data_IF_715083770557
#
_entry.id   IF_715083770557
#
_cell.length_a   1.000
_cell.length_b   1.000
_cell.length_c   1.000
_cell.angle_alpha   90.00
_cell.angle_beta   90.00
_cell.angle_gamma   90.00
#
_symmetry.space_group_name_H-M   'P 1'
#
loop_
_entity.id
_entity.type
_entity.pdbx_description
1 polymer ?
#
# COMPACT_ATOMS: atom_id res chain seq x y z
N UNK A 1 9.94 2.63 12.93
CA UNK A 1 8.80 3.99 12.76
C UNK A 1 9.53 4.97 11.77
N UNK A 2 9.90 5.00 10.64
CA UNK A 2 10.73 5.67 9.86
C UNK A 2 9.59 6.26 9.08
N UNK A 3 9.30 7.94 9.56
CA UNK A 3 8.24 9.14 8.99
C UNK A 3 8.97 9.62 7.87
N UNK A 4 8.75 9.64 6.81
CA UNK A 4 8.51 10.63 5.83
C UNK A 4 8.21 11.82 5.79
N UNK A 5 9.17 12.50 5.57
CA UNK A 5 8.82 14.13 5.58
C UNK A 5 9.47 14.73 3.68
N UNK A 6 8.11 15.37 3.02
CA UNK A 6 8.42 15.91 2.07
C UNK A 6 7.86 17.44 2.24
N UNK A 7 8.68 18.11 2.03
CA UNK A 7 8.30 19.82 1.69
C UNK A 7 8.13 20.40 -0.17
N UNK A 8 7.19 21.31 -0.01
CA UNK A 8 6.41 21.79 -1.06
C UNK A 8 5.83 23.30 -0.62
N UNK A 9 4.77 23.71 -2.10
CA UNK A 9 4.23 24.72 -1.79
C UNK A 9 3.04 24.38 -2.14
N UNK A 10 2.33 24.96 -1.64
CA UNK A 10 0.67 25.43 -1.52
C UNK A 10 0.05 25.83 -3.31
N UNK A 11 0.22 25.43 -4.32
CA UNK A 11 -0.56 25.96 -5.60
C UNK A 11 -1.41 26.26 -5.34
N UNK A 12 -2.62 25.95 -5.00
CA UNK A 12 -4.36 26.16 -4.94
C UNK A 12 -4.76 25.42 -4.01
N UNK A 13 -5.52 26.53 -3.47
CA UNK A 13 -6.26 26.28 -2.40
C UNK A 13 -7.54 25.41 -2.35
N UNK A 14 -8.62 25.22 -3.29
CA UNK A 14 -9.66 25.16 -4.21
C UNK A 14 -9.70 24.31 -5.34
N UNK A 15 -8.95 23.31 -5.06
CA UNK A 15 -9.02 22.31 -6.30
C UNK A 15 -10.19 21.70 -6.14
N UNK A 16 -11.09 21.55 -6.64
CA UNK A 16 -12.51 20.81 -6.55
C UNK A 16 -12.37 19.17 -7.25
N UNK A 17 -12.69 18.57 -6.67
CA UNK A 17 -12.69 17.10 -7.12
C UNK A 17 -13.99 16.45 -5.93
N UNK A 18 -14.74 15.68 -7.11
CA UNK A 18 -16.11 15.05 -6.46
C UNK A 18 -16.84 16.23 -5.10
N UNK A 19 -16.57 17.00 -6.04
CA UNK A 19 -17.72 18.03 -4.83
C UNK A 19 -16.88 18.80 -3.20
N UNK A 20 -15.68 18.17 -3.65
CA UNK A 20 -15.18 18.79 -2.17
C UNK A 20 -13.58 19.59 -2.78
N UNK A 21 -13.40 20.20 -2.13
CA UNK A 21 -12.05 21.62 -2.20
C UNK A 21 -11.50 20.72 -1.64
N UNK A 22 -10.10 20.72 -1.99
CA UNK A 22 -8.62 19.95 -1.99
C UNK A 22 -7.73 21.04 -1.99
N UNK A 23 -6.61 21.18 -0.80
CA UNK A 23 -5.29 21.83 -1.14
C UNK A 23 -4.53 20.94 -2.52
N UNK A 24 -4.24 22.15 -3.01
CA UNK A 24 -3.16 21.26 -4.14
C UNK A 24 -1.76 22.15 -3.39
N UNK A 25 -0.87 21.03 -3.40
CA UNK A 25 0.75 21.09 -3.73
C UNK A 25 1.69 20.40 -4.11
N UNK A 26 2.73 20.80 -4.34
CA UNK A 26 3.59 20.11 -5.15
C UNK A 26 4.74 19.17 -4.14
N UNK A 27 4.45 19.40 -2.95
CA UNK A 27 4.76 18.46 -1.65
C UNK A 27 4.86 16.65 -2.23
N UNK A 28 5.74 16.49 -2.55
CA UNK A 28 6.23 14.77 -3.15
C UNK A 28 5.21 13.76 -2.26
N UNK A 29 3.82 13.34 -2.77
CA UNK A 29 3.48 12.04 -1.99
C UNK A 29 3.57 10.81 -2.98
N UNK A 30 3.71 9.79 -1.70
CA UNK A 30 4.49 8.56 -2.26
C UNK A 30 3.22 7.43 -1.53
N UNK A 31 3.29 5.98 -2.46
CA UNK A 31 2.26 5.56 -1.80
C UNK A 31 2.66 5.55 -0.62
N UNK A 32 1.63 5.60 1.14
CA UNK A 32 2.33 4.80 2.74
C UNK A 32 1.91 6.95 3.20
N UNK A 33 2.13 7.75 2.25
CA UNK A 33 1.81 9.10 2.74
C UNK A 33 0.14 9.33 2.95
N UNK A 34 -0.66 8.75 1.87
CA UNK A 34 -1.70 8.81 2.09
C UNK A 34 -2.25 8.92 3.85
N UNK A 35 -2.92 9.67 4.43
CA UNK A 35 -3.49 9.36 5.57
C UNK A 35 -3.06 10.31 6.56
N UNK A 36 -1.45 10.72 6.43
CA UNK A 36 -0.80 11.17 6.58
C UNK A 36 -1.04 12.76 6.60
N UNK A 37 -0.34 13.85 7.60
CA UNK A 37 -0.60 15.41 7.73
C UNK A 37 -0.09 15.98 6.98
N UNK A 38 -0.54 16.99 6.13
CA UNK A 38 0.22 18.52 5.75
C UNK A 38 0.42 19.04 6.84
N UNK A 39 1.04 20.01 6.97
CA UNK A 39 1.35 20.79 8.13
C UNK A 39 2.49 21.88 7.39
N UNK A 40 2.23 23.07 8.18
CA UNK A 40 3.08 24.44 7.81
C UNK A 40 4.00 24.64 8.44
N UNK A 41 4.76 25.61 8.30
CA UNK A 41 6.13 26.19 8.99
C UNK A 41 5.78 26.42 10.52
N UNK A 42 4.67 26.33 10.91
CA UNK A 42 4.63 26.72 12.27
C UNK A 42 4.49 25.19 13.18
N UNK A 43 4.42 23.82 12.13
CA UNK A 43 3.80 22.66 12.80
C UNK A 43 2.24 22.83 12.73
N UNK A 44 1.67 23.58 12.24
CA UNK A 44 0.04 23.21 12.33
C UNK A 44 -0.28 22.42 11.31
N UNK A 45 -1.10 21.23 11.74
CA UNK A 45 -1.99 20.86 10.81
C UNK A 45 -2.90 21.44 9.72
N UNK A 46 -2.23 21.37 8.74
CA UNK A 46 -3.50 22.28 7.63
C UNK A 46 -4.47 21.63 6.55
N UNK A 47 -4.46 20.10 6.75
CA UNK A 47 -4.80 19.08 5.84
C UNK A 47 -4.39 17.36 6.12
N UNK A 48 -5.05 16.69 5.29
CA UNK A 48 -4.36 15.38 5.57
C UNK A 48 -4.52 14.87 4.16
N UNK A 49 -3.36 13.91 3.55
CA UNK A 49 -2.63 13.69 2.44
C UNK A 49 -3.89 12.94 1.92
N UNK A 50 -4.13 12.53 0.90
CA UNK A 50 -5.38 11.93 -0.10
C UNK A 50 -4.74 11.12 -1.21
N UNK A 51 -4.65 11.88 -2.15
CA UNK A 51 -4.18 11.50 -3.56
C UNK A 51 -3.54 12.00 -4.33
N UNK A 52 -3.13 11.58 -4.97
CA UNK A 52 -2.16 12.28 -6.38
C UNK A 52 -3.05 11.57 -7.85
N UNK A 53 -3.08 12.26 -8.94
CA UNK A 53 -3.31 12.33 -10.39
C UNK A 53 -1.92 11.77 -10.87
N UNK A 54 -2.36 10.59 -11.32
CA UNK A 54 -1.70 9.39 -11.86
C UNK A 54 -0.23 9.86 -12.94
N UNK A 55 -0.82 11.04 -13.77
CA UNK A 55 0.12 11.50 -15.05
C UNK A 55 0.36 13.11 -14.66
N UNK A 56 0.31 13.45 -13.48
CA UNK A 56 0.75 15.03 -12.71
C UNK A 56 1.82 15.02 -12.42
N UNK A 57 2.70 16.84 -12.54
CA UNK A 57 4.32 16.00 -12.17
C UNK A 57 3.88 16.54 -10.37
N UNK A 58 3.99 15.09 -9.84
CA UNK A 58 4.29 15.42 -8.66
C UNK A 58 3.13 16.27 -7.26
N UNK A 59 1.86 16.36 -8.37
CA UNK A 59 0.88 17.20 -7.41
C UNK A 59 0.26 16.55 -6.67
N UNK A 60 0.25 16.73 -5.74
CA UNK A 60 -0.68 16.13 -4.29
C UNK A 60 -1.93 16.85 -4.27
N UNK A 61 -2.72 16.15 -3.49
CA UNK A 61 -3.65 16.62 -3.44
C UNK A 61 -3.99 16.18 -1.57
N UNK A 62 -4.34 17.22 -0.97
CA UNK A 62 -4.63 17.24 0.57
C UNK A 62 -6.20 17.64 1.36
N UNK A 63 -7.06 17.10 1.97
CA UNK A 63 -8.37 17.83 2.18
C UNK A 63 -8.24 18.54 3.61
N UNK A 64 -8.80 19.71 3.42
CA UNK A 64 -8.39 20.98 4.03
C UNK A 64 -8.77 20.78 5.60
N UNK A 65 -7.89 21.28 6.35
CA UNK A 65 -8.20 20.95 8.17
C UNK A 65 -9.64 21.36 8.31
N UNK A 66 -9.59 22.44 7.96
CA UNK A 66 -11.27 22.85 8.22
C UNK A 66 -12.49 21.83 7.74
N UNK A 67 -12.42 21.60 6.79
CA UNK A 67 -13.68 20.32 6.38
C UNK A 67 -13.63 19.34 7.13
N UNK A 68 -12.43 18.71 7.37
CA UNK A 68 -12.44 17.77 8.39
C UNK A 68 -13.20 18.16 10.01
N UNK A 69 -12.52 18.66 10.55
CA UNK A 69 -13.20 19.36 11.66
C UNK A 69 -14.35 19.40 11.78
N UNK A 70 -14.87 20.32 10.58
CA UNK A 70 -16.37 20.58 10.24
C UNK A 70 -17.03 19.06 10.51
N UNK A 71 -16.92 18.15 9.71
CA UNK A 71 -17.33 16.68 9.43
C UNK A 71 -17.08 15.79 10.93
N UNK A 72 -15.80 16.23 11.40
CA UNK A 72 -16.01 15.35 13.06
C UNK A 72 -17.11 16.09 13.75
N UNK A 73 -17.25 17.89 13.52
CA UNK A 73 -18.10 18.26 14.59
C UNK A 73 -19.33 18.07 14.12
N UNK A 74 -20.04 18.08 13.04
CA UNK A 74 -20.88 17.19 12.73
C UNK A 74 -21.61 15.86 12.98
N UNK A 75 -20.30 15.01 12.49
CA UNK A 75 -20.56 13.24 13.29
C UNK A 75 -20.87 13.60 14.43
N UNK A 76 -20.09 14.08 15.78
CA UNK A 76 -20.21 13.97 16.78
C UNK A 76 -21.44 14.59 17.36
N UNK A 77 -22.54 15.23 16.62
CA UNK A 77 -23.73 15.41 16.95
C UNK A 77 -24.95 14.22 16.25
N UNK A 78 -24.41 13.82 15.59
CA UNK A 78 -25.17 12.55 15.09
C UNK A 78 -25.43 11.29 16.13
N UNK A 79 -26.96 10.83 15.90
CA UNK A 79 -27.48 9.76 16.47
C UNK A 79 -27.17 8.51 15.47
N UNK A 80 -26.91 7.59 15.92
CA UNK A 80 -26.51 6.19 15.36
C UNK A 80 -24.95 6.13 15.35
N UNK A 81 -24.63 4.54 14.74
CA UNK A 81 -23.77 4.23 14.65
C UNK A 81 -22.33 4.66 13.61
N UNK A 82 -23.53 5.05 12.52
CA UNK A 82 -22.73 5.30 11.41
C UNK A 82 -23.78 6.69 10.54
N UNK A 83 -22.88 7.40 9.60
CA UNK A 83 -23.42 8.73 9.29
C UNK A 83 -22.69 8.54 7.78
N UNK A 84 -23.10 9.28 6.53
CA UNK A 84 -22.75 8.99 5.45
C UNK A 84 -22.88 10.69 5.23
N UNK A 85 -21.37 11.23 4.49
CA UNK A 85 -21.85 12.75 3.83
C UNK A 85 -22.96 12.56 2.70
N UNK A 86 -23.66 13.06 2.26
CA UNK A 86 -24.38 13.46 0.94
C UNK A 86 -23.67 13.93 0.22
N UNK A 87 -23.15 13.56 -1.16
CA UNK A 87 -22.87 14.18 -2.14
C UNK A 87 -23.21 14.92 -3.37
N UNK A 88 -24.45 15.46 -2.67
CA UNK A 88 -25.56 16.36 -3.51
C UNK A 88 -26.20 17.46 -2.54
N UNK A 89 -26.45 17.37 -1.42
CA UNK A 89 -26.28 18.73 -0.54
C UNK A 89 -25.59 18.80 0.26
N UNK A 90 -24.29 17.75 0.55
CA UNK A 90 -23.52 17.98 2.17
C UNK A 90 -23.82 17.65 3.25
N UNK A 91 -24.85 17.56 3.31
CA UNK A 91 -25.52 17.68 4.70
C UNK A 91 -25.00 16.10 5.26
N UNK A 92 -24.48 15.63 6.65
CA UNK A 92 -24.18 14.15 7.14
C UNK A 92 -25.70 13.79 7.47
N UNK A 93 -25.79 12.46 7.16
CA UNK A 93 -26.84 11.55 7.06
C UNK A 93 -26.58 10.42 7.97
N UNK A 94 -27.30 10.45 9.17
CA UNK A 94 -26.82 8.79 9.70
C UNK A 94 -27.69 7.87 9.51
N UNK A 95 -27.67 6.45 9.69
CA UNK A 95 -28.11 5.78 9.38
C UNK A 95 -29.49 5.62 9.61
N UNK A 96 -30.05 6.35 10.79
CA UNK A 96 -31.21 6.04 11.27
C UNK A 96 -32.00 7.24 10.40
N UNK A 97 -31.57 8.74 10.00
CA UNK A 97 -32.10 9.22 9.10
C UNK A 97 -32.17 8.83 7.79
N UNK A 98 -32.01 8.19 7.31
CA UNK A 98 -31.73 7.60 5.91
C UNK A 98 -32.95 6.69 5.82
N UNK A 99 -33.83 7.11 4.21
CA UNK A 99 -35.33 6.03 4.63
C UNK A 99 -34.58 5.59 2.86
N UNK A 100 -34.87 4.18 3.22
CA UNK A 100 -34.93 3.23 2.04
C UNK A 100 -33.53 3.58 1.37
N UNK A 101 -32.27 3.88 1.57
CA UNK A 101 -31.67 4.42 0.76
C UNK A 101 -31.46 5.88 0.01
N UNK A 102 -32.21 6.57 0.75
CA UNK A 102 -32.45 7.85 0.51
C UNK A 102 -32.57 9.58 1.16
N UNK A 103 -31.05 9.80 1.37
CA UNK A 103 -31.30 11.44 1.64
C UNK A 103 -32.91 11.87 2.10
N UNK A 104 -32.47 12.24 3.74
CA UNK A 104 -34.00 12.43 3.95
C UNK A 104 -34.11 14.30 3.87
N UNK A 105 -32.55 14.57 3.70
CA UNK A 105 -32.37 16.47 3.11
C UNK A 105 -33.13 16.83 1.14
N UNK A 106 -32.39 15.83 0.88
CA UNK A 106 -32.44 16.30 -0.70
C UNK A 106 -33.06 15.12 -2.14
N UNK A 107 -33.28 13.96 -1.31
CA UNK A 107 -33.69 12.78 -1.99
C UNK A 107 -32.68 11.64 -2.75
N UNK A 108 -31.84 12.27 -2.78
CA UNK A 108 -30.72 11.59 -3.46
C UNK A 108 -30.06 10.08 -2.85
N UNK A 109 -29.93 9.21 -3.96
CA UNK A 109 -29.88 8.00 -3.28
C UNK A 109 -28.39 7.99 -2.35
N UNK A 110 -28.16 7.57 -1.09
CA UNK A 110 -26.80 7.29 -0.34
C UNK A 110 -26.76 5.70 -0.14
N UNK A 111 -25.57 5.50 -0.17
CA UNK A 111 -25.14 3.83 0.55
C UNK A 111 -24.31 4.40 1.83
N UNK A 112 -24.75 3.61 2.92
CA UNK A 112 -23.63 3.50 4.02
C UNK A 112 -22.43 3.06 4.09
N UNK A 113 -21.47 3.21 5.02
CA UNK A 113 -20.70 2.36 4.92
C UNK A 113 -20.64 0.97 5.12
N UNK A 114 -21.50 0.84 5.75
CA UNK A 114 -22.12 -0.60 6.21
C UNK A 114 -22.29 -1.67 4.98
N UNK A 115 -23.54 -0.95 3.95
CA UNK A 115 -23.77 -1.28 2.54
C UNK A 115 -22.71 -1.16 2.00
N UNK A 116 -21.21 -1.04 2.01
CA UNK A 116 -20.20 -1.52 1.23
C UNK A 116 -19.87 -2.90 1.55
N UNK A 117 -20.44 -3.76 0.66
CA UNK A 117 -19.81 -5.64 1.14
C UNK A 117 -17.94 -5.57 1.24
N UNK A 118 -18.36 -6.52 2.62
CA UNK A 118 -16.51 -6.19 2.92
C UNK A 118 -15.87 -7.52 1.52
N UNK A 119 -14.83 -6.91 1.72
CA UNK A 119 -14.50 -7.62 0.08
C UNK A 119 -13.91 -8.72 1.67
N UNK A 120 -14.46 -10.10 0.78
CA UNK A 120 -14.33 -11.07 0.90
C UNK A 120 -13.66 -12.46 0.43
N UNK A 121 -12.09 -12.66 -0.24
CA UNK A 121 -11.21 -13.13 -0.71
C UNK A 121 -12.02 -14.15 -0.96
N UNK A 122 -12.06 -15.04 -2.43
CA UNK A 122 -12.24 -16.07 -2.83
C UNK A 122 -11.17 -16.45 -3.88
N UNK A 123 -11.15 -18.12 -3.84
CA UNK A 123 -10.21 -18.79 -5.11
C UNK A 123 -8.74 -18.39 -4.54
N UNK A 124 -7.86 -18.61 -5.41
CA UNK A 124 -6.92 -18.12 -5.08
C UNK A 124 -6.14 -16.96 -3.95
N UNK A 125 -6.72 -15.76 -4.14
CA UNK A 125 -6.94 -14.95 -3.08
C UNK A 125 -6.79 -15.61 -1.98
N UNK A 126 -7.98 -16.14 -1.57
CA UNK A 126 -7.74 -16.56 -0.06
C UNK A 126 -6.85 -17.81 0.20
N UNK A 127 -6.38 -18.50 -0.88
CA UNK A 127 -5.58 -19.38 -0.93
C UNK A 127 -4.01 -18.65 -0.45
N UNK A 128 -3.87 -17.78 -0.92
CA UNK A 128 -2.67 -17.01 -0.70
C UNK A 128 -3.41 -16.09 0.64
N UNK A 129 -3.94 -15.54 1.20
CA UNK A 129 -4.30 -14.76 2.18
C UNK A 129 -3.82 -15.95 2.95
N UNK A 130 -4.55 -17.48 3.09
CA UNK A 130 -3.93 -18.17 4.53
C UNK A 130 -2.77 -18.26 4.46
N UNK A 131 -2.05 -18.59 3.89
CA UNK A 131 -0.28 -18.89 3.24
C UNK A 131 -0.27 -17.70 4.07
N UNK A 132 -0.16 -16.48 4.45
CA UNK A 132 0.31 -15.27 4.59
C UNK A 132 0.03 -15.33 6.25
N UNK A 133 -1.42 -15.54 6.82
CA UNK A 133 -1.56 -15.86 8.18
C UNK A 133 -0.99 -17.01 8.44
N UNK A 134 -0.54 -18.00 7.66
CA UNK A 134 -0.16 -19.51 8.52
C UNK A 134 1.56 -19.40 8.59
N UNK A 135 2.17 -18.36 7.85
CA UNK A 135 3.69 -17.84 8.01
C UNK A 135 3.48 -16.79 9.00
N UNK A 136 2.37 -16.09 9.89
CA UNK A 136 2.44 -15.16 10.33
C UNK A 136 2.32 -13.81 10.27
N UNK A 137 1.70 -13.64 9.02
CA UNK A 137 1.35 -12.38 8.39
C UNK A 137 -0.39 -11.91 8.97
N UNK A 138 -0.39 -10.65 9.13
CA UNK A 138 -1.31 -10.05 9.31
C UNK A 138 -1.92 -9.94 7.85
N UNK A 139 -3.07 -10.39 7.62
CA UNK A 139 -3.22 -10.02 5.93
C UNK A 139 -4.18 -8.62 5.35
N UNK A 140 -4.74 -8.17 7.15
CA UNK A 140 -5.41 -6.88 6.70
C UNK A 140 -4.51 -5.82 6.30
N UNK A 141 -3.01 -5.85 7.48
CA UNK A 141 -1.77 -4.92 7.05
C UNK A 141 -1.36 -5.35 6.29
N UNK A 142 -1.77 -6.26 5.14
CA UNK A 142 -0.61 -7.04 4.14
C UNK A 142 -1.28 -6.99 3.14
N UNK A 143 -2.54 -6.34 2.79
CA UNK A 143 -3.41 -6.31 1.83
C UNK A 143 -3.02 -4.77 0.92
N UNK A 144 -3.39 -4.60 -0.33
CA UNK A 144 -2.87 -3.89 -0.90
C UNK A 144 -3.74 -3.20 -2.14
N UNK A 145 -4.76 -4.87 -2.51
CA UNK A 145 -5.94 -4.62 -3.43
C UNK A 145 -6.43 -6.40 -3.52
N UNK A 146 -7.38 -6.41 -4.27
CA UNK A 146 -7.77 -8.09 -4.25
C UNK A 146 -6.63 -8.98 -4.49
N UNK A 147 -6.00 -8.53 -5.79
CA UNK A 147 -4.87 -9.98 -5.48
C UNK A 147 -3.45 -9.32 -5.73
N UNK A 148 -2.79 -8.13 -4.40
CA UNK A 148 -1.68 -7.75 -4.53
C UNK A 148 -1.50 -8.05 -2.55
N UNK A 149 -0.65 -8.41 -2.34
CA UNK A 149 0.15 -7.95 -0.57
C UNK A 149 1.14 -7.84 -0.68
N UNK A 150 1.95 -7.05 0.49
CA UNK A 150 2.77 -6.51 0.62
C UNK A 150 3.80 -6.79 1.99
N UNK A 151 4.30 -7.67 2.37
CA UNK A 151 4.52 -7.87 3.49
C UNK A 151 6.16 -7.54 3.99
N UNK A 152 6.63 -7.52 5.01
CA UNK A 152 7.84 -7.12 6.02
C UNK A 152 8.56 -8.71 6.13
N UNK A 153 9.65 -8.83 5.71
CA UNK A 153 10.45 -10.02 6.37
C UNK A 153 11.49 -9.80 6.53
N UNK A 154 12.02 -10.05 7.68
CA UNK A 154 13.48 -9.28 8.44
C UNK A 154 13.24 -7.94 7.34
N UNK A 155 14.83 -7.29 7.15
CA UNK A 155 14.78 -6.11 6.68
C UNK A 155 14.15 -6.28 4.96
N UNK A 156 13.78 -7.22 4.34
CA UNK A 156 13.09 -7.41 2.79
C UNK A 156 11.80 -6.82 3.06
N UNK A 157 11.35 -6.15 2.02
CA UNK A 157 9.85 -6.01 1.47
C UNK A 157 10.09 -6.77 0.52
N UNK A 158 8.56 -7.40 0.80
CA UNK A 158 8.17 -8.77 -0.43
C UNK A 158 6.69 -8.30 -0.27
N UNK A 159 6.46 -8.33 -2.41
CA UNK A 159 5.45 -7.89 -2.71
C UNK A 159 4.88 -9.07 -3.57
N UNK A 160 3.71 -9.67 -3.29
CA UNK A 160 2.93 -10.65 -3.84
C UNK A 160 1.56 -10.44 -4.74
N UNK A 161 2.08 -10.94 -6.00
CA UNK A 161 0.88 -10.61 -7.00
C UNK A 161 0.21 -11.37 -7.35
N UNK A 162 -1.45 -11.73 -7.45
CA UNK A 162 -1.39 -12.66 -8.32
C UNK A 162 -2.15 -11.99 -10.04
N UNK A 163 -2.02 -12.22 -11.14
CA UNK A 163 -2.49 -12.08 -12.56
C UNK A 163 -3.02 -12.53 -12.89
N UNK A 164 -4.68 -12.90 -12.59
CA UNK A 164 -5.78 -13.40 -12.49
C UNK A 164 -6.13 -13.84 -14.43
N UNK A 165 -5.38 -12.69 -15.31
CA UNK A 165 -5.46 -13.35 -16.69
C UNK A 165 -4.96 -14.27 -17.34
N UNK A 166 -3.28 -14.19 -16.47
CA UNK A 166 -2.04 -15.16 -17.41
C UNK A 166 -1.91 -16.46 -15.94
N UNK A 167 -3.03 -16.10 -14.99
CA UNK A 167 -2.53 -17.29 -13.92
C UNK A 167 -1.52 -17.47 -13.16
N UNK A 168 -0.65 -16.05 -13.02
CA UNK A 168 0.40 -15.83 -12.69
C UNK A 168 0.86 -14.84 -11.42
N UNK A 169 1.71 -16.22 -10.76
CA UNK A 169 1.65 -15.31 -9.05
C UNK A 169 3.17 -15.47 -9.17
N UNK A 170 3.54 -14.03 -8.49
CA UNK A 170 4.76 -13.45 -8.38
C UNK A 170 4.87 -13.24 -6.76
N UNK A 171 5.99 -13.46 -6.11
CA UNK A 171 6.39 -13.12 -4.93
C UNK A 171 8.21 -12.34 -5.12
N UNK A 172 8.10 -11.23 -5.01
CA UNK A 172 9.29 -10.22 -5.54
C UNK A 172 9.39 -9.43 -3.85
N UNK A 173 10.67 -9.88 -3.78
CA UNK A 173 11.71 -9.15 -3.03
C UNK A 173 12.55 -8.88 -2.77
N UNK A 174 12.51 -7.51 -2.40
CA UNK A 174 13.38 -6.54 -2.29
C UNK A 174 13.89 -6.28 -1.51
N UNK A 175 15.78 -6.64 -1.55
CA UNK A 175 16.54 -7.04 -0.72
C UNK A 175 17.40 -6.11 -0.34
N UNK A 176 18.28 -5.09 -1.04
CA UNK A 176 19.14 -3.97 -0.95
C UNK A 176 19.21 -3.38 -2.15
N UNK A 177 19.59 -1.95 -1.85
CA UNK A 177 20.41 -1.44 -3.17
C UNK A 177 22.17 -1.71 -3.47
N UNK A 178 22.13 -1.39 -4.66
CA UNK A 178 23.20 -1.90 -4.90
C UNK A 178 24.54 -1.18 -4.61
N UNK A 179 25.52 -1.83 -4.54
CA UNK A 179 26.99 -1.15 -3.72
C UNK A 179 27.40 0.53 -4.75
N UNK A 180 27.99 0.97 -3.90
CA UNK A 180 28.37 2.43 -5.09
C UNK A 180 29.88 1.65 -5.60
N UNK A 181 30.69 1.07 -5.31
CA UNK A 181 31.78 0.08 -5.72
C UNK A 181 31.65 -1.09 -5.66
N UNK A 182 32.84 -1.62 -6.91
CA UNK A 182 33.04 -2.96 -6.85
C UNK A 182 31.57 -4.23 -6.89
N UNK A 183 31.01 -3.30 -8.02
CA UNK A 183 29.42 -4.06 -8.27
C UNK A 183 29.70 -5.68 -9.26
N UNK A 184 30.98 -5.56 -9.79
CA UNK A 184 31.56 -6.80 -10.91
C UNK A 184 30.99 -7.87 -9.84
N UNK A 185 31.74 -7.79 -8.62
CA UNK A 185 31.80 -9.62 -7.93
C UNK A 185 30.54 -9.44 -7.24
N UNK A 186 29.64 -8.62 -7.13
CA UNK A 186 28.39 -8.65 -6.45
C UNK A 186 27.26 -9.20 -7.81
N UNK A 187 27.70 -8.93 -8.94
CA UNK A 187 26.79 -9.50 -10.19
C UNK A 187 27.11 -11.02 -10.47
N UNK A 188 28.53 -11.32 -10.15
CA UNK A 188 29.18 -12.24 -10.34
C UNK A 188 28.39 -13.69 -9.49
N UNK A 189 28.41 -12.59 -7.83
CA UNK A 189 27.61 -13.98 -7.02
C UNK A 189 25.79 -14.03 -7.21
N UNK A 190 25.52 -12.88 -7.43
CA UNK A 190 23.57 -13.03 -8.10
C UNK A 190 23.81 -14.21 -9.42
N UNK A 191 24.36 -14.20 -10.28
CA UNK A 191 24.36 -14.91 -11.50
C UNK A 191 24.92 -16.39 -10.66
N UNK A 192 25.70 -16.69 -9.88
CA UNK A 192 26.16 -18.16 -9.58
C UNK A 192 25.22 -18.44 -8.70
N UNK A 193 24.60 -17.48 -7.76
CA UNK A 193 23.19 -18.48 -7.23
C UNK A 193 22.17 -18.93 -7.61
N UNK A 194 21.95 -17.86 -8.99
CA UNK A 194 20.66 -18.42 -9.68
C UNK A 194 20.92 -19.47 -10.29
N UNK A 195 22.01 -20.07 -10.62
CA UNK A 195 22.04 -21.55 -11.07
C UNK A 195 22.38 -22.48 -10.05
N UNK A 196 22.07 -22.32 -8.73
CA UNK A 196 21.99 -22.86 -7.45
C UNK A 196 20.31 -23.10 -6.57
N UNK A 197 19.73 -22.17 -6.97
CA UNK A 197 17.94 -22.02 -5.79
C UNK A 197 17.08 -22.23 -7.29
N UNK A 198 16.31 -23.31 -6.85
CA UNK A 198 15.05 -24.19 -7.13
C UNK A 198 13.97 -23.20 -7.57
N UNK A 199 13.38 -22.47 -8.22
CA UNK A 199 11.99 -21.58 -8.41
C UNK A 199 12.37 -20.25 -7.91
N UNK A 200 13.65 -19.96 -7.84
CA UNK A 200 13.97 -18.44 -7.23
C UNK A 200 14.69 -18.00 -8.13
N UNK A 201 15.03 -16.38 -8.45
CA UNK A 201 16.13 -15.99 -8.73
C UNK A 201 16.36 -14.63 -8.60
N UNK A 202 17.62 -14.47 -8.57
CA UNK A 202 18.07 -12.94 -8.58
C UNK A 202 17.69 -11.83 -10.23
N UNK A 203 16.99 -10.68 -10.10
CA UNK A 203 17.10 -9.43 -10.83
C UNK A 203 17.31 -8.04 -10.46
N UNK A 204 17.99 -7.20 -10.69
CA UNK A 204 18.80 -5.90 -10.95
C UNK A 204 17.47 -5.16 -11.59
N UNK A 205 16.97 -4.09 -10.81
CA UNK A 205 15.98 -3.62 -11.71
C UNK A 205 16.38 -2.04 -10.86
N UNK A 206 16.94 -1.11 -11.66
CA UNK A 206 17.35 0.20 -11.40
C UNK A 206 18.69 0.22 -10.72
N UNK A 207 18.22 0.46 -9.14
CA UNK A 207 19.41 -0.01 -7.96
C UNK A 207 19.36 -0.92 -7.23
N UNK A 208 17.80 -1.60 -7.26
CA UNK A 208 17.31 -2.47 -6.35
C UNK A 208 17.80 -4.06 -6.77
N UNK A 209 18.11 -4.93 -5.90
CA UNK A 209 18.52 -6.21 -5.82
C UNK A 209 17.50 -6.93 -5.44
N UNK A 210 16.94 -7.68 -6.28
CA UNK A 210 15.39 -8.24 -6.04
C UNK A 210 15.18 -10.17 -5.88
N UNK A 211 14.98 -10.67 -5.01
CA UNK A 211 14.77 -12.28 -5.42
C UNK A 211 13.51 -12.24 -5.60
N UNK A 212 13.20 -13.01 -6.99
CA UNK A 212 11.66 -13.16 -7.25
C UNK A 212 11.60 -14.63 -7.28
N UNK A 213 10.27 -14.93 -6.63
CA UNK A 213 9.47 -16.40 -6.92
C UNK A 213 8.26 -16.67 -8.09
N UNK A 214 8.27 -16.93 -8.59
CA UNK A 214 7.24 -17.00 -10.25
C UNK A 214 6.37 -18.53 -10.00
N UNK A 215 5.34 -18.68 -9.81
CA UNK A 215 4.63 -19.43 -8.94
C UNK A 215 3.26 -19.50 -10.81
N UNK A 216 2.94 -20.69 -11.40
CA UNK A 216 1.41 -20.92 -11.83
C UNK A 216 0.32 -21.46 -11.25
N UNK A 217 -0.59 -21.10 -11.69
CA UNK A 217 -2.08 -21.20 -10.85
C UNK A 217 -2.30 -22.53 -10.72
N UNK A 218 -2.12 -23.10 -11.97
CA UNK A 218 -2.74 -24.42 -11.84
C UNK A 218 -2.51 -25.48 -11.14
N UNK A 219 -0.67 -25.33 -10.03
CA UNK A 219 -0.31 -25.84 -9.44
C UNK A 219 -0.50 -25.56 -7.79
N UNK A 220 -0.83 -24.50 -8.26
CA UNK A 220 -0.97 -23.56 -6.51
C UNK A 220 -2.05 -23.92 -5.44
N UNK A 221 -1.98 -24.85 -4.49
CA UNK A 221 -2.67 -24.96 -3.26
C UNK A 221 -2.30 -24.37 -1.80
N UNK A 222 -2.29 -24.82 -0.64
CA UNK A 222 -2.39 -23.93 0.24
C UNK A 222 -0.80 -24.86 0.50
N UNK A 223 -0.46 -26.35 0.43
CA UNK A 223 0.74 -27.23 0.60
C UNK A 223 1.68 -26.58 -0.13
N UNK A 224 1.17 -26.06 -1.21
CA UNK A 224 2.62 -26.50 -2.18
C UNK A 224 3.38 -24.59 -1.97
N UNK A 225 1.80 -24.14 -1.88
CA UNK A 225 2.49 -22.63 -2.02
C UNK A 225 3.14 -21.96 -0.32
N UNK A 226 2.41 -22.60 0.86
CA UNK A 226 3.40 -22.10 2.06
C UNK A 226 4.60 -22.87 1.71
N UNK A 227 5.05 -24.01 1.04
CA UNK A 227 6.74 -24.44 0.97
C UNK A 227 7.55 -23.36 0.03
N UNK A 228 6.66 -22.64 -0.69
CA UNK A 228 7.34 -22.18 -2.02
C UNK A 228 7.78 -20.15 -1.03
N UNK A 229 6.33 -19.86 -0.75
CA UNK A 229 6.86 -18.75 0.65
C UNK A 229 7.52 -18.85 1.54
N UNK A 230 7.52 -19.99 2.34
CA UNK A 230 8.51 -19.80 3.34
C UNK A 230 9.87 -20.04 2.20
N UNK A 231 10.06 -20.68 1.92
CA UNK A 231 11.86 -20.78 0.83
C UNK A 231 12.08 -19.00 0.65
N UNK A 232 11.09 -18.64 0.04
CA UNK A 232 10.96 -16.80 -0.43
C UNK A 232 11.59 -16.13 0.86
N UNK A 233 10.67 -16.15 1.99
CA UNK A 233 10.88 -15.36 2.99
C UNK A 233 12.18 -16.15 3.99
N UNK A 234 12.45 -17.37 4.18
CA UNK A 234 13.87 -17.44 4.58
C UNK A 234 15.07 -16.83 3.42
N UNK A 235 14.70 -16.85 2.42
CA UNK A 235 16.10 -17.00 1.29
C UNK A 235 15.91 -14.93 1.19
N UNK A 236 14.79 -14.38 1.36
CA UNK A 236 15.07 -12.87 1.26
C UNK A 236 15.92 -11.76 2.69
N UNK A 237 15.51 -12.83 3.92
CA UNK A 237 16.54 -12.88 5.01
C UNK A 237 18.16 -13.04 5.14
N UNK A 238 18.00 -14.53 4.36
CA UNK A 238 19.10 -14.89 3.97
C UNK A 238 20.13 -14.39 3.03
N UNK A 239 19.48 -13.83 2.08
CA UNK A 239 20.48 -12.94 0.91
C UNK A 239 20.81 -11.42 1.82
N UNK A 240 19.35 -10.61 1.84
CA UNK A 240 19.80 -9.58 2.44
C UNK A 240 20.78 -8.83 3.10
N UNK A 241 21.53 -9.73 3.91
CA UNK A 241 22.41 -10.12 5.23
C UNK A 241 23.75 -9.73 4.23
N UNK A 242 23.74 -11.01 3.65
CA UNK A 242 25.15 -11.22 2.83
C UNK A 242 25.59 -10.20 1.72
N UNK A 243 24.48 -9.84 0.71
CA UNK A 243 24.98 -8.91 0.12
C UNK A 243 24.90 -7.27 0.91
N UNK A 244 24.34 -7.04 1.65
CA UNK A 244 24.91 -6.02 2.74
C UNK A 244 26.51 -6.45 3.34
N UNK A 245 26.61 -7.10 4.22
CA UNK A 245 27.80 -7.34 4.87
C UNK A 245 28.92 -7.40 4.16
N UNK A 246 28.63 -8.67 3.22
CA UNK A 246 30.11 -9.30 2.06
C UNK A 246 29.98 -8.38 0.85
N UNK A 247 29.19 -7.42 0.34
CA UNK A 247 29.55 -6.92 -0.74
C UNK A 247 28.84 -5.72 -1.04
N UNK A 248 29.26 -5.05 0.47
CA UNK A 248 29.01 -3.28 0.32
C UNK A 248 27.26 -2.70 0.07
N UNK A 249 26.98 -3.76 -0.36
CA UNK A 249 25.46 -3.30 -0.43
C UNK A 249 24.94 -2.75 0.55
N UNK A 250 23.80 -2.03 0.60
CA UNK A 250 22.86 -0.67 1.50
C UNK A 250 21.72 -1.26 1.42
N UNK A 251 21.46 -1.33 3.18
CA UNK A 251 19.82 -1.61 3.32
C UNK A 251 18.65 -0.50 2.65
N UNK A 252 17.85 -1.49 1.75
CA UNK A 252 16.77 -0.55 1.03
C UNK A 252 15.69 0.44 2.24
N UNK A 253 15.82 -0.95 3.42
CA UNK A 253 14.58 -0.11 4.16
C UNK A 253 15.65 -0.34 5.76
N UNK A 254 15.26 0.26 6.96
CA UNK A 254 16.04 -0.05 7.79
C UNK A 254 15.68 -0.93 8.76
N UNK A 255 16.69 -1.21 8.78
CA UNK A 255 16.72 -2.66 9.66
C UNK A 255 16.46 -2.18 11.42
N UNK A 256 15.65 -2.78 11.80
CA UNK A 256 15.05 -2.35 13.29
C UNK A 256 15.73 -3.03 14.05
#
# INVERSE_FOLDING_TARGET
MKYSATQGIVSNLKQEANEISYIQHDAALNPGNSGGPLINNKGEVVGINTFIVKDSNNIGFSLPANYITKAIEEFGNIKGDEAVRCHSCANMVSNLDIKNGYCNHCGTRLQLPSEVEEYEPAGLALTIETILERTGHNVALARRGANNWEIKQGSALINIVYHEKSGLITGDAYLCLLPKKDIEHLYEYLLKQNGKMDGLNFSVKDQDVILSLLIFDRYFNVETGLKLFENLFAKADYYDNILVEKFGASWKYDVE
#
